data_IF_555588521836
#
_entry.id   IF_555588521836
#
_cell.length_a   1.000
_cell.length_b   1.000
_cell.length_c   1.000
_cell.angle_alpha   90.00
_cell.angle_beta   90.00
_cell.angle_gamma   90.00
#
_symmetry.space_group_name_H-M   'P 1'
#
loop_
_entity.id
_entity.type
_entity.pdbx_description
1 polymer ?
#
# COMPACT_ATOMS: atom_id res chain seq x y z
N UNK A 1 -13.70 -16.37 20.23
CA UNK A 1 -15.35 -16.17 19.54
C UNK A 1 -14.48 -16.45 17.67
N UNK A 2 -15.33 -17.29 17.81
CA UNK A 2 -15.25 -17.29 15.93
C UNK A 2 -16.30 -17.18 15.16
N UNK A 3 -15.75 -15.61 15.34
CA UNK A 3 -16.68 -14.68 13.98
C UNK A 3 -16.18 -15.06 12.85
N UNK A 4 -17.19 -14.95 11.22
CA UNK A 4 -16.76 -14.77 10.28
C UNK A 4 -16.03 -13.14 9.87
N UNK A 5 -14.99 -13.47 9.40
CA UNK A 5 -14.16 -12.03 8.86
C UNK A 5 -15.20 -11.37 8.83
N UNK A 6 -14.39 -9.99 9.05
CA UNK A 6 -15.32 -8.86 8.43
C UNK A 6 -15.19 -8.31 7.22
N UNK A 7 -16.62 -8.09 6.29
CA UNK A 7 -16.02 -7.84 4.82
C UNK A 7 -15.33 -6.97 4.31
N UNK A 8 -14.71 -7.11 3.29
CA UNK A 8 -13.64 -6.38 2.84
C UNK A 8 -13.65 -5.14 2.78
N UNK A 9 -15.49 -4.20 2.40
CA UNK A 9 -15.42 -2.74 2.72
C UNK A 9 -15.78 -2.51 4.13
N UNK A 10 -15.76 -3.31 5.22
CA UNK A 10 -15.62 -2.75 6.63
C UNK A 10 -14.07 -2.76 6.95
N UNK A 11 -13.27 -3.97 6.11
CA UNK A 11 -12.00 -3.55 7.04
C UNK A 11 -11.41 -2.51 6.12
N UNK A 12 -11.66 -2.19 4.68
CA UNK A 12 -11.12 -1.03 3.87
C UNK A 12 -11.76 0.34 4.51
N UNK A 13 -12.64 0.12 5.08
CA UNK A 13 -13.48 1.66 5.42
C UNK A 13 -12.98 1.87 7.09
N UNK A 14 -12.25 0.59 8.08
CA UNK A 14 -11.26 0.81 9.28
C UNK A 14 -10.12 1.39 8.78
N UNK A 15 -9.59 0.83 7.98
CA UNK A 15 -7.93 1.34 7.73
C UNK A 15 -8.20 2.77 7.04
N UNK A 16 -9.08 3.26 6.32
CA UNK A 16 -9.26 4.38 5.84
C UNK A 16 -9.68 5.48 6.69
N UNK A 17 -10.03 5.20 7.79
CA UNK A 17 -10.62 5.81 9.10
C UNK A 17 -9.20 6.16 9.83
N UNK A 18 -8.55 5.18 9.89
CA UNK A 18 -6.71 4.95 10.65
C UNK A 18 -5.99 6.18 10.12
N UNK A 19 -6.63 5.98 9.10
CA UNK A 19 -5.09 7.05 8.08
C UNK A 19 -6.03 8.21 8.34
N UNK A 20 -7.12 8.30 7.92
CA UNK A 20 -7.37 9.88 8.08
C UNK A 20 -7.36 10.31 9.34
N UNK A 21 -7.17 9.69 10.72
CA UNK A 21 -7.02 9.88 11.86
C UNK A 21 -5.68 10.26 12.56
N UNK A 22 -4.66 9.84 11.26
CA UNK A 22 -3.11 9.88 11.76
C UNK A 22 -3.30 8.70 12.57
N UNK A 23 -3.49 7.75 12.69
CA UNK A 23 -3.19 6.29 13.45
C UNK A 23 -2.39 5.83 12.29
N UNK A 24 -2.96 5.23 11.29
CA UNK A 24 -1.68 5.15 10.47
C UNK A 24 -1.07 5.12 9.37
N UNK A 25 0.08 5.24 8.90
CA UNK A 25 0.68 6.18 8.18
C UNK A 25 0.92 5.17 7.38
N UNK A 26 0.76 4.87 6.00
CA UNK A 26 1.25 3.81 4.76
C UNK A 26 2.12 4.36 4.29
N UNK A 27 3.50 3.38 4.79
CA UNK A 27 4.67 3.69 4.44
C UNK A 27 4.73 3.18 2.68
N UNK A 28 5.06 4.30 1.84
CA UNK A 28 5.67 4.53 0.51
C UNK A 28 7.06 4.83 0.40
N UNK A 29 7.89 3.96 -0.04
CA UNK A 29 9.17 4.08 -0.82
C UNK A 29 9.77 4.39 -1.55
N UNK A 30 8.97 3.95 -2.63
CA UNK A 30 9.21 4.29 -3.78
C UNK A 30 7.87 5.04 -4.16
N UNK A 31 8.02 6.23 -5.13
CA UNK A 31 6.95 6.35 -6.17
C UNK A 31 7.24 6.38 -7.48
N UNK A 32 6.65 5.83 -8.51
CA UNK A 32 7.48 5.90 -10.00
C UNK A 32 6.19 5.81 -10.98
N UNK A 33 6.71 6.46 -12.53
CA UNK A 33 5.65 5.89 -13.39
C UNK A 33 5.32 4.59 -13.91
N UNK A 34 3.99 4.70 -14.12
CA UNK A 34 3.48 3.19 -14.69
C UNK A 34 4.56 2.97 -15.88
N UNK A 35 5.21 3.59 -16.43
CA UNK A 35 5.96 3.43 -17.60
C UNK A 35 7.79 2.70 -17.03
N UNK A 36 7.73 2.94 -15.81
CA UNK A 36 8.90 2.81 -15.15
C UNK A 36 8.73 1.18 -14.12
N UNK A 37 7.35 0.37 -14.21
CA UNK A 37 6.67 -0.29 -13.53
C UNK A 37 8.30 -1.52 -13.24
N UNK A 38 9.05 -1.71 -14.54
CA UNK A 38 10.16 -2.80 -14.36
C UNK A 38 11.03 -2.35 -13.20
N UNK A 39 11.40 -0.95 -13.48
CA UNK A 39 12.53 -0.45 -12.20
C UNK A 39 11.93 -0.75 -10.81
N UNK A 40 10.80 -0.17 -10.55
CA UNK A 40 9.84 -0.34 -9.47
C UNK A 40 9.95 -2.23 -9.06
N UNK A 41 9.82 -2.86 -9.86
CA UNK A 41 9.88 -4.20 -9.24
C UNK A 41 10.78 -5.04 -8.86
N UNK A 42 11.73 -4.59 -9.49
CA UNK A 42 13.15 -4.57 -9.30
C UNK A 42 13.76 -4.23 -7.92
N UNK A 43 13.42 -3.18 -7.92
CA UNK A 43 13.50 -2.25 -6.48
C UNK A 43 13.08 -2.90 -5.15
N UNK A 44 11.89 -3.86 -5.65
CA UNK A 44 11.50 -4.86 -4.41
C UNK A 44 12.44 -5.68 -4.53
N UNK A 45 11.98 -6.70 -5.45
CA UNK A 45 13.08 -8.13 -5.51
C UNK A 45 14.34 -7.74 -5.60
N UNK A 46 15.15 -6.69 -5.05
CA UNK A 46 16.49 -6.41 -4.96
C UNK A 46 16.48 -6.15 -3.27
N UNK A 47 15.36 -5.98 -2.58
CA UNK A 47 14.78 -5.44 -1.14
C UNK A 47 15.89 -3.98 -1.07
N UNK A 48 15.50 -2.85 -2.21
CA UNK A 48 16.75 -1.58 -2.10
C UNK A 48 15.52 -0.99 -1.67
N UNK A 49 14.06 -0.92 -1.71
CA UNK A 49 12.80 -0.21 -1.27
C UNK A 49 12.32 -0.60 -0.14
N UNK A 50 12.21 0.16 1.14
CA UNK A 50 11.02 -0.74 2.08
C UNK A 50 9.63 0.00 1.65
N UNK A 51 8.71 -1.00 2.21
CA UNK A 51 7.69 -0.42 2.06
C UNK A 51 6.66 -1.02 0.91
N UNK A 52 6.06 -0.20 0.12
CA UNK A 52 5.36 -0.21 -1.19
C UNK A 52 5.90 0.97 -2.47
N UNK A 53 5.71 0.04 -3.26
CA UNK A 53 6.12 1.13 -4.47
C UNK A 53 4.91 1.52 -5.11
N UNK A 54 4.82 2.84 -5.35
CA UNK A 54 3.25 3.46 -6.24
C UNK A 54 3.74 3.64 -7.32
N UNK A 55 3.23 2.77 -8.33
CA UNK A 55 2.89 3.62 -10.15
C UNK A 55 1.96 4.62 -10.32
N UNK A 56 2.05 5.72 -10.56
CA UNK A 56 1.45 6.87 -11.32
C UNK A 56 1.42 6.37 -12.66
N UNK A 57 -0.49 6.17 -12.89
CA UNK A 57 -1.07 5.90 -13.94
C UNK A 57 -1.37 7.14 -15.17
N UNK A 58 -0.62 8.43 -14.54
CA UNK A 58 -0.92 9.71 -15.11
C UNK A 58 0.09 10.07 -16.79
#
# INVERSE_FOLDING_TARGET
ESGEPPSFGSDLGLLSAEIAAGRLEPQVGLEASWREALDGLEALRARRVQGKVVLHVN
#
